data_IF_371145702388
#
_entry.id   IF_371145702388
#
_cell.length_a   1.000
_cell.length_b   1.000
_cell.length_c   1.000
_cell.angle_alpha   90.00
_cell.angle_beta   90.00
_cell.angle_gamma   90.00
#
_symmetry.space_group_name_H-M   'P 1'
#
loop_
_entity.id
_entity.type
_entity.pdbx_description
1 polymer ?
#
# COMPACT_ATOMS: atom_id res chain seq x y z
N UNK A 1 24.42 -6.67 43.37
CA UNK A 1 24.22 -4.56 43.45
C UNK A 1 24.67 -3.94 42.07
N UNK A 2 23.95 -3.35 41.21
CA UNK A 2 24.09 -3.14 40.71
C UNK A 2 24.72 -1.65 40.47
N UNK A 3 25.59 -1.02 39.59
CA UNK A 3 26.33 0.16 39.61
C UNK A 3 25.51 0.82 38.77
N UNK A 4 24.79 2.54 38.64
CA UNK A 4 24.29 2.65 37.77
C UNK A 4 25.60 3.89 37.32
N UNK A 5 26.52 3.61 36.18
CA UNK A 5 27.19 4.90 35.96
C UNK A 5 26.61 5.85 34.89
N UNK A 6 25.64 5.40 34.26
CA UNK A 6 24.75 6.29 33.37
C UNK A 6 23.47 5.95 33.26
N UNK A 7 22.57 7.47 32.87
CA UNK A 7 20.57 7.16 32.54
C UNK A 7 20.71 7.67 31.18
N UNK A 8 19.64 6.89 30.37
CA UNK A 8 19.57 7.60 29.30
C UNK A 8 18.20 7.96 29.39
N UNK A 9 17.74 9.09 28.81
CA UNK A 9 16.86 9.95 29.00
C UNK A 9 16.31 9.78 27.81
N UNK A 10 14.67 8.99 27.74
CA UNK A 10 14.83 8.87 26.06
C UNK A 10 13.28 10.02 25.99
N UNK A 11 13.25 10.88 24.83
CA UNK A 11 12.55 11.65 24.87
C UNK A 11 11.07 11.69 23.87
N UNK A 12 9.85 11.49 24.35
CA UNK A 12 9.15 11.44 22.77
C UNK A 12 8.98 11.59 21.69
N UNK A 13 9.45 10.41 20.92
CA UNK A 13 9.37 10.56 19.48
C UNK A 13 11.08 11.02 19.19
N UNK A 14 12.00 10.64 19.85
CA UNK A 14 13.41 10.78 19.49
C UNK A 14 13.55 10.05 18.79
N UNK A 15 14.31 9.73 17.53
CA UNK A 15 14.87 9.14 16.83
C UNK A 15 16.30 8.32 16.60
N UNK A 16 16.94 9.54 17.67
CA UNK A 16 18.53 9.55 17.59
C UNK A 16 18.45 10.34 19.24
N UNK A 17 19.85 9.21 19.56
CA UNK A 17 20.30 9.83 20.65
C UNK A 17 21.16 10.54 20.80
N UNK A 18 21.27 11.98 21.65
CA UNK A 18 21.64 12.77 21.75
C UNK A 18 22.77 12.84 23.06
N UNK A 19 23.99 13.80 22.94
CA UNK A 19 25.13 13.49 24.22
C UNK A 19 24.28 14.30 25.49
N UNK A 20 22.96 15.07 25.01
CA UNK A 20 21.76 15.61 26.38
C UNK A 20 21.28 14.16 26.56
N UNK A 21 20.99 13.31 26.18
CA UNK A 21 20.03 12.48 26.55
C UNK A 21 20.65 11.07 27.75
N UNK A 22 21.91 11.59 27.39
CA UNK A 22 22.83 10.32 28.57
C UNK A 22 22.99 11.45 29.68
N UNK A 23 22.21 10.96 30.87
CA UNK A 23 22.82 11.40 32.34
C UNK A 23 24.01 10.71 33.09
N UNK A 24 25.27 10.97 32.83
CA UNK A 24 26.71 11.20 32.90
C UNK A 24 26.88 11.47 34.73
N UNK A 25 26.72 10.04 35.55
CA UNK A 25 26.86 9.94 36.87
C UNK A 25 28.03 9.93 37.54
N UNK A 26 29.29 9.34 36.52
CA UNK A 26 30.57 9.49 36.71
C UNK A 26 31.04 10.43 38.01
N UNK A 27 30.71 11.86 37.55
CA UNK A 27 31.19 12.92 38.45
C UNK A 27 30.64 13.31 39.40
N UNK A 28 29.00 12.52 39.83
CA UNK A 28 28.16 13.11 41.51
C UNK A 28 28.32 11.98 41.92
N UNK A 29 29.33 12.25 43.03
CA UNK A 29 29.69 10.96 44.31
C UNK A 29 28.86 10.77 45.02
N UNK A 30 27.76 11.51 45.01
CA UNK A 30 26.36 11.02 45.49
C UNK A 30 25.15 9.52 44.97
N UNK A 31 26.01 9.97 43.53
CA UNK A 31 25.08 8.80 42.55
C UNK A 31 25.76 7.53 42.22
N UNK A 32 27.56 7.48 42.12
CA UNK A 32 28.14 6.86 41.52
C UNK A 32 28.91 6.18 43.07
N UNK A 33 28.98 6.29 43.94
CA UNK A 33 29.85 5.77 45.27
C UNK A 33 31.39 5.27 44.71
N UNK A 34 31.96 5.56 45.32
CA UNK A 34 33.77 5.44 45.25
C UNK A 34 34.20 4.45 43.85
N UNK A 35 33.12 4.77 43.07
CA UNK A 35 34.03 4.20 41.67
C UNK A 35 34.88 5.15 40.85
N UNK A 36 36.10 5.33 41.63
CA UNK A 36 37.08 5.95 40.90
C UNK A 36 37.47 5.25 39.07
N UNK A 37 36.97 5.53 38.33
CA UNK A 37 36.69 5.01 37.05
C UNK A 37 38.43 5.00 36.31
N UNK A 38 38.80 3.26 36.64
CA UNK A 38 40.06 3.19 36.25
C UNK A 38 39.92 3.18 34.91
N UNK A 39 38.93 3.11 33.86
CA UNK A 39 38.91 3.11 32.57
C UNK A 39 38.63 4.83 32.36
N UNK A 40 39.62 5.29 31.77
CA UNK A 40 39.90 6.61 31.08
C UNK A 40 38.81 7.00 29.66
N UNK A 41 38.38 6.03 29.22
CA UNK A 41 37.24 6.50 28.35
C UNK A 41 36.04 5.64 28.52
N UNK A 42 35.05 6.68 28.45
CA UNK A 42 33.61 6.20 28.32
C UNK A 42 33.31 5.44 27.03
N UNK A 43 33.06 4.47 27.36
CA UNK A 43 32.13 3.39 26.22
C UNK A 43 31.37 3.81 25.92
N UNK A 44 30.20 4.68 26.57
CA UNK A 44 29.05 5.12 25.94
C UNK A 44 29.87 6.45 24.94
N UNK A 45 30.58 7.04 25.01
CA UNK A 45 30.95 8.47 23.84
C UNK A 45 31.52 7.39 22.40
N UNK A 46 32.05 6.56 22.62
CA UNK A 46 32.82 5.14 21.90
C UNK A 46 31.21 5.01 21.09
N UNK A 47 30.59 4.46 21.75
CA UNK A 47 29.20 3.85 21.11
C UNK A 47 28.81 4.85 20.66
N UNK A 48 28.22 5.98 21.29
CA UNK A 48 27.28 6.92 20.44
C UNK A 48 28.18 7.38 18.67
N UNK A 49 29.43 7.77 19.36
CA UNK A 49 30.53 7.70 17.70
C UNK A 49 30.02 7.07 16.80
N UNK A 50 30.11 5.46 17.33
CA UNK A 50 30.18 4.36 16.14
C UNK A 50 28.63 4.37 15.33
N UNK A 51 27.24 4.49 16.35
CA UNK A 51 25.82 4.78 16.37
C UNK A 51 26.11 5.68 15.00
N UNK A 52 26.57 7.22 15.10
CA UNK A 52 26.34 8.13 14.39
C UNK A 52 26.74 7.48 13.03
N UNK A 53 28.29 6.90 13.09
CA UNK A 53 28.75 6.85 12.38
C UNK A 53 27.84 5.28 10.58
N UNK A 54 27.45 4.68 12.03
CA UNK A 54 26.70 3.07 11.30
C UNK A 54 25.40 3.90 11.09
N UNK A 55 24.92 5.54 11.43
CA UNK A 55 23.49 5.87 10.91
C UNK A 55 23.57 6.64 9.29
N UNK A 56 24.61 7.25 9.48
CA UNK A 56 25.58 7.85 8.47
C UNK A 56 25.43 7.54 7.04
N UNK A 57 26.15 6.23 7.24
CA UNK A 57 26.12 4.82 6.38
C UNK A 57 25.13 4.57 6.23
N UNK A 58 24.10 4.00 6.83
CA UNK A 58 22.67 3.83 6.48
C UNK A 58 21.74 5.01 5.30
N UNK A 59 22.23 5.95 6.22
CA UNK A 59 21.83 6.93 5.06
C UNK A 59 22.09 7.02 3.40
N UNK A 60 23.29 6.93 3.43
CA UNK A 60 24.13 6.80 2.11
C UNK A 60 23.32 5.71 1.44
N UNK A 61 23.25 4.65 2.17
CA UNK A 61 23.07 3.29 1.56
C UNK A 61 22.03 3.70 1.17
N UNK A 62 20.49 4.23 2.01
CA UNK A 62 19.37 4.40 1.35
C UNK A 62 19.44 5.25 0.26
N UNK A 63 20.01 6.82 -0.07
CA UNK A 63 20.16 7.49 -0.91
C UNK A 63 20.70 6.61 -2.36
N UNK A 64 21.59 5.57 -2.23
CA UNK A 64 21.84 4.89 -3.30
C UNK A 64 20.90 4.09 -3.72
N UNK A 65 19.67 3.38 -2.83
CA UNK A 65 18.97 2.32 -3.19
C UNK A 65 18.02 2.87 -3.78
N UNK A 66 17.28 4.67 -3.27
CA UNK A 66 16.37 4.97 -4.10
C UNK A 66 17.48 5.40 -5.69
N UNK A 67 18.46 5.64 -5.93
CA UNK A 67 18.45 6.30 -6.85
C UNK A 67 18.67 5.43 -8.19
N UNK A 68 19.03 3.54 -7.67
CA UNK A 68 19.12 2.58 -8.12
C UNK A 68 17.78 2.08 -8.58
N UNK A 69 16.63 2.52 -8.10
CA UNK A 69 15.16 1.99 -8.13
C UNK A 69 14.73 2.92 -9.22
N UNK A 70 15.08 4.23 -9.21
CA UNK A 70 14.97 5.12 -9.97
C UNK A 70 15.70 4.59 -11.80
N UNK A 71 16.82 4.48 -11.32
CA UNK A 71 17.00 3.54 -12.88
C UNK A 71 16.29 2.27 -13.02
N UNK A 72 16.28 1.54 -12.33
CA UNK A 72 15.58 0.49 -12.75
C UNK A 72 14.14 0.78 -13.35
N UNK A 73 13.18 1.81 -12.80
CA UNK A 73 11.96 2.35 -13.20
C UNK A 73 12.30 2.64 -14.81
N UNK A 74 13.41 3.30 -14.80
CA UNK A 74 13.71 4.16 -16.60
C UNK A 74 13.86 3.35 -17.07
N UNK A 75 14.70 2.04 -17.07
CA UNK A 75 15.25 0.95 -17.89
C UNK A 75 13.64 -0.10 -18.22
N UNK A 76 12.81 -0.23 -17.18
CA UNK A 76 11.37 -0.83 -17.43
C UNK A 76 11.18 -0.21 -18.40
N UNK A 77 10.69 1.30 -18.32
CA UNK A 77 10.22 1.87 -19.16
C UNK A 77 10.93 1.52 -20.61
N UNK A 78 11.92 1.95 -20.77
CA UNK A 78 12.39 1.71 -21.73
C UNK A 78 12.11 0.24 -22.13
N UNK A 79 12.05 -0.79 -21.77
CA UNK A 79 11.87 -2.36 -22.22
C UNK A 79 10.42 -2.43 -22.52
N UNK A 80 9.62 -2.20 -21.44
CA UNK A 80 8.01 -1.97 -22.12
C UNK A 80 7.89 -0.79 -23.31
N UNK A 81 8.55 -0.14 -23.98
CA UNK A 81 8.52 0.82 -24.83
C UNK A 81 8.66 0.05 -26.01
N UNK A 82 9.87 -1.05 -26.10
CA UNK A 82 10.21 -1.92 -27.14
C UNK A 82 9.52 -2.91 -27.11
N UNK A 83 9.14 -3.72 -25.99
CA UNK A 83 7.90 -4.54 -26.62
C UNK A 83 6.63 -4.36 -26.85
N UNK A 84 6.29 -2.89 -26.53
CA UNK A 84 4.74 -2.47 -26.60
C UNK A 84 4.43 -2.51 -28.46
N UNK A 85 3.26 -3.47 -28.62
CA UNK A 85 2.99 -3.31 -29.86
C UNK A 85 2.80 -1.89 -30.73
N UNK A 86 1.86 -1.39 -31.76
CA UNK A 86 1.73 -0.20 -31.98
C UNK A 86 0.33 0.48 -31.41
N UNK A 87 0.49 1.78 -31.49
CA UNK A 87 -0.07 2.73 -30.19
C UNK A 87 -1.42 2.65 -31.28
N UNK A 88 -2.29 2.16 -30.43
CA UNK A 88 -4.15 2.75 -30.47
C UNK A 88 -3.88 4.33 -30.68
N UNK A 89 -3.88 4.37 -28.65
CA UNK A 89 -4.63 5.52 -28.22
C UNK A 89 -3.72 6.49 -27.73
N UNK A 90 -3.49 7.89 -27.42
CA UNK A 90 -2.36 8.75 -26.23
C UNK A 90 -3.69 9.69 -25.90
N UNK A 91 -2.85 9.78 -24.68
CA UNK A 91 -4.19 11.31 -24.17
C UNK A 91 -3.22 11.64 -22.70
N UNK A 92 -3.85 12.24 -22.07
CA UNK A 92 -4.17 12.65 -20.55
C UNK A 92 -5.15 12.29 -19.77
N UNK A 93 -4.41 11.42 -18.71
CA UNK A 93 -5.60 11.36 -17.86
C UNK A 93 -5.50 11.61 -16.05
N UNK A 94 -4.62 12.62 -15.96
CA UNK A 94 -4.13 13.17 -14.99
C UNK A 94 -3.76 14.86 -15.05
N UNK A 95 -2.86 15.31 -14.18
CA UNK A 95 -2.58 16.58 -14.35
C UNK A 95 -1.43 16.60 -15.05
N UNK A 96 -0.68 15.76 -14.79
CA UNK A 96 0.92 15.25 -15.09
C UNK A 96 1.00 13.93 -15.30
N UNK A 97 -0.10 13.21 -15.64
CA UNK A 97 0.25 12.12 -16.13
C UNK A 97 -0.47 11.43 -17.44
N UNK A 98 0.17 10.72 -18.15
CA UNK A 98 -0.02 10.30 -20.02
C UNK A 98 -0.60 8.93 -19.61
N UNK A 99 -1.20 8.75 -20.59
CA UNK A 99 -1.47 7.46 -21.27
C UNK A 99 -0.94 7.29 -22.49
N UNK A 100 -0.83 6.09 -22.92
CA UNK A 100 -0.46 5.10 -24.33
C UNK A 100 -0.99 3.73 -24.01
N UNK A 101 -2.10 3.60 -24.94
CA UNK A 101 -2.62 2.38 -25.08
C UNK A 101 -1.96 1.38 -26.37
N UNK A 102 -1.60 0.43 -26.53
CA UNK A 102 -1.16 -0.42 -27.36
C UNK A 102 -2.01 -1.36 -28.07
N UNK A 103 -1.81 -1.78 -29.14
CA UNK A 103 -2.91 -2.83 -29.98
C UNK A 103 -2.67 -4.37 -29.47
N UNK A 104 -2.10 -4.32 -28.25
CA UNK A 104 -1.76 -5.48 -27.96
C UNK A 104 -2.81 -5.42 -26.54
N UNK A 105 -3.32 -4.39 -26.22
CA UNK A 105 -4.33 -4.52 -25.11
C UNK A 105 -3.34 -3.95 -23.87
N UNK A 106 -1.88 -3.49 -24.16
CA UNK A 106 -1.21 -2.98 -22.56
C UNK A 106 -1.87 -1.73 -23.08
N UNK A 107 -1.63 -1.33 -21.80
CA UNK A 107 -2.40 0.37 -21.40
C UNK A 107 -0.83 0.75 -20.24
N UNK A 108 -0.46 1.69 -20.70
CA UNK A 108 0.92 2.43 -20.08
C UNK A 108 0.39 3.68 -19.27
N UNK A 109 0.51 4.05 -18.14
CA UNK A 109 0.52 5.60 -17.43
C UNK A 109 1.65 5.81 -17.07
N UNK A 110 2.46 6.84 -17.45
CA UNK A 110 3.17 7.57 -17.67
C UNK A 110 2.87 8.88 -16.83
N UNK A 111 4.20 9.20 -15.46
CA UNK A 111 4.04 11.13 -14.92
C UNK A 111 3.77 10.42 -13.54
N UNK A 112 3.60 12.15 -12.93
CA UNK A 112 3.38 12.43 -11.38
C UNK A 112 2.32 12.49 -10.73
N UNK A 113 2.39 12.43 -9.39
CA UNK A 113 0.63 12.71 -8.77
C UNK A 113 0.00 12.14 -8.83
N UNK A 114 -1.70 11.97 -8.99
CA UNK A 114 -2.89 11.65 -9.08
C UNK A 114 -3.52 12.01 -10.14
N UNK A 115 -4.25 10.89 -10.73
CA UNK A 115 -4.80 11.01 -12.20
C UNK A 115 -6.31 11.59 -11.69
N UNK A 116 -7.16 12.32 -12.74
CA UNK A 116 -8.44 13.00 -12.08
C UNK A 116 -9.56 11.71 -11.73
N UNK A 117 -10.17 12.59 -11.34
CA UNK A 117 -11.27 11.90 -10.89
C UNK A 117 -12.24 11.98 -12.01
N UNK A 118 -13.17 10.93 -12.30
CA UNK A 118 -14.39 10.67 -12.92
C UNK A 118 -15.77 10.78 -12.31
N UNK A 119 -16.90 11.60 -12.89
CA UNK A 119 -18.01 11.37 -12.35
C UNK A 119 -18.87 10.23 -12.37
N UNK A 120 -19.47 9.25 -14.07
CA UNK A 120 -20.02 8.83 -14.42
C UNK A 120 -19.33 7.78 -15.22
N UNK A 121 -19.65 7.79 -16.33
CA UNK A 121 -19.15 7.14 -17.58
C UNK A 121 -18.21 8.23 -18.30
N UNK A 122 -17.85 8.79 -17.79
CA UNK A 122 -16.64 9.93 -18.80
C UNK A 122 -15.16 10.15 -18.31
N UNK A 123 -15.08 8.90 -17.81
CA UNK A 123 -13.62 8.34 -17.99
C UNK A 123 -13.30 8.31 -19.22
N UNK A 124 -11.59 8.19 -19.64
CA UNK A 124 -11.77 8.03 -20.89
C UNK A 124 -11.00 6.36 -21.19
N UNK A 125 -11.24 5.83 -20.10
CA UNK A 125 -11.03 4.19 -20.42
C UNK A 125 -12.54 3.36 -20.07
N UNK A 126 -13.52 4.29 -19.77
CA UNK A 126 -14.91 4.02 -19.26
C UNK A 126 -15.21 2.37 -20.83
N UNK A 127 -15.63 1.28 -20.26
CA UNK A 127 -16.15 0.20 -20.99
C UNK A 127 -14.82 0.19 -22.42
N UNK A 128 -13.72 0.24 -22.30
CA UNK A 128 -12.64 -0.02 -22.97
C UNK A 128 -12.03 -1.61 -23.16
N UNK A 129 -12.73 -2.23 -24.08
CA UNK A 129 -12.94 -3.31 -24.05
C UNK A 129 -10.89 -3.64 -24.85
N UNK A 130 -10.53 -3.15 -25.08
CA UNK A 130 -9.43 -3.40 -25.92
C UNK A 130 -8.61 -3.59 -24.74
N UNK A 131 -8.90 -2.90 -23.33
CA UNK A 131 -7.51 -2.84 -22.42
C UNK A 131 -7.55 -4.23 -21.96
N UNK A 132 -6.37 -4.75 -21.69
CA UNK A 132 -6.23 -5.92 -21.40
C UNK A 132 -4.96 -6.57 -20.12
N UNK A 133 -4.01 -5.53 -19.87
CA UNK A 133 -3.15 -5.23 -19.05
C UNK A 133 -2.77 -3.51 -18.67
N UNK A 134 -2.70 -3.74 -17.34
CA UNK A 134 -2.50 -1.39 -16.75
C UNK A 134 -0.90 -1.90 -16.57
N UNK A 135 -0.45 -0.90 -16.41
CA UNK A 135 0.93 -1.15 -15.85
C UNK A 135 1.19 1.13 -15.68
N UNK A 136 1.00 1.09 -14.43
CA UNK A 136 1.21 2.03 -13.67
C UNK A 136 2.91 2.88 -13.65
N UNK A 137 3.81 3.83 -14.02
CA UNK A 137 4.74 3.81 -13.73
C UNK A 137 4.98 4.56 -11.81
N UNK A 138 6.05 4.49 -11.83
CA UNK A 138 6.82 5.30 -10.31
C UNK A 138 6.46 6.42 -10.47
N UNK A 139 6.29 7.48 -9.19
CA UNK A 139 5.52 8.82 -9.45
C UNK A 139 4.51 8.86 -9.22
N UNK A 140 3.28 8.01 -9.79
CA UNK A 140 1.57 7.83 -9.71
C UNK A 140 1.91 7.66 -8.61
N UNK A 141 0.91 8.89 -7.63
CA UNK A 141 0.12 8.39 -6.01
C UNK A 141 -0.63 8.40 -5.66
N UNK A 142 -1.57 8.46 -6.32
CA UNK A 142 -3.11 8.41 -6.95
C UNK A 142 -4.05 7.49 -7.73
N UNK A 143 -5.11 6.61 -7.70
CA UNK A 143 -5.67 6.46 -8.74
C UNK A 143 -7.39 6.99 -8.22
N UNK A 144 -7.46 8.40 -8.82
CA UNK A 144 -8.88 8.55 -9.46
C UNK A 144 -9.98 7.77 -9.30
N UNK A 145 -11.49 8.31 -8.88
CA UNK A 145 -12.94 7.91 -9.07
C UNK A 145 -13.11 7.70 -10.08
N UNK A 146 -13.10 5.94 -10.53
CA UNK A 146 -13.74 5.32 -11.54
C UNK A 146 -12.67 5.59 -12.83
N UNK A 147 -11.78 5.80 -12.64
CA UNK A 147 -10.53 5.81 -14.07
C UNK A 147 -10.80 4.76 -14.72
N UNK A 148 -10.87 3.38 -13.89
CA UNK A 148 -10.94 2.02 -15.07
C UNK A 148 -12.34 1.22 -14.90
N UNK A 149 -12.94 2.05 -14.45
CA UNK A 149 -14.41 1.58 -14.51
C UNK A 149 -15.29 0.95 -15.55
N UNK A 150 -15.47 -0.53 -15.43
CA UNK A 150 -16.41 -1.07 -16.33
C UNK A 150 -14.83 -1.78 -17.77
N UNK A 151 -13.65 -2.06 -17.17
CA UNK A 151 -12.67 -2.15 -17.74
C UNK A 151 -12.60 -4.23 -18.39
N UNK A 152 -13.68 -4.72 -18.15
CA UNK A 152 -13.81 -6.10 -18.07
C UNK A 152 -12.95 -7.03 -18.42
N UNK A 153 -12.01 -6.43 -19.48
CA UNK A 153 -11.36 -6.97 -20.12
C UNK A 153 -9.68 -7.13 -19.58
N UNK A 154 -9.85 -5.72 -18.82
CA UNK A 154 -8.31 -5.86 -18.08
C UNK A 154 -8.06 -6.79 -16.91
N UNK A 155 -7.23 -7.71 -17.27
CA UNK A 155 -6.76 -9.05 -16.12
C UNK A 155 -5.83 -8.26 -15.34
N UNK A 156 -5.13 -7.70 -15.38
CA UNK A 156 -3.80 -7.72 -14.57
C UNK A 156 -3.58 -5.92 -14.52
N UNK A 157 -2.89 -5.65 -13.30
CA UNK A 157 -2.76 -4.09 -13.07
C UNK A 157 -1.27 -4.13 -12.52
N UNK A 158 -0.23 -3.56 -12.70
CA UNK A 158 0.76 -3.18 -11.87
C UNK A 158 1.07 -2.01 -10.84
N UNK A 159 0.86 -2.08 -10.04
CA UNK A 159 0.43 -0.56 -8.99
C UNK A 159 1.83 -0.03 -8.65
N UNK A 160 2.46 1.05 -8.47
CA UNK A 160 3.63 1.68 -8.44
C UNK A 160 3.92 1.14 -6.98
N UNK A 161 5.07 1.32 -6.23
CA UNK A 161 5.12 1.44 -4.73
C UNK A 161 4.80 2.97 -4.67
N UNK A 162 4.82 4.00 -5.12
CA UNK A 162 4.49 4.87 -4.79
C UNK A 162 3.08 5.50 -4.47
N UNK A 163 2.31 4.65 -4.92
CA UNK A 163 0.53 4.71 -5.11
C UNK A 163 0.60 4.93 -3.28
N UNK A 164 -0.15 5.59 -3.01
CA UNK A 164 -0.73 5.97 -1.53
C UNK A 164 -2.57 5.84 -1.77
N UNK A 165 -3.00 6.10 -2.78
CA UNK A 165 -4.78 6.06 -2.82
C UNK A 165 -4.97 5.44 -3.72
N UNK A 166 -6.47 4.38 -3.49
CA UNK A 166 -6.89 3.84 -4.67
C UNK A 166 -8.34 4.51 -4.71
N UNK A 167 -9.03 5.32 -6.01
CA UNK A 167 -9.93 5.96 -5.26
C UNK A 167 -11.80 5.54 -5.47
N UNK A 168 -12.53 6.24 -5.90
CA UNK A 168 -13.75 5.12 -5.50
C UNK A 168 -14.28 4.60 -6.99
N UNK A 169 -14.78 3.15 -6.63
CA UNK A 169 -15.22 2.65 -7.92
C UNK A 169 -13.64 2.93 -9.07
N UNK A 170 -12.47 2.84 -8.86
CA UNK A 170 -11.69 2.79 -9.57
C UNK A 170 -11.29 1.67 -10.58
N UNK A 171 -11.49 0.40 -10.05
CA UNK A 171 -11.75 -0.42 -10.93
C UNK A 171 -13.29 -1.44 -10.89
N UNK A 172 -14.08 -0.73 -10.42
CA UNK A 172 -15.11 -1.65 -10.43
C UNK A 172 -15.67 -2.08 -11.24
N UNK A 173 -16.80 -3.31 -11.89
CA UNK A 173 -17.46 -3.34 -12.69
C UNK A 173 -19.05 -3.25 -12.46
N UNK A 174 -19.68 -3.28 -13.62
CA UNK A 174 -21.44 -3.24 -13.38
C UNK A 174 -21.40 -3.99 -13.23
N UNK A 175 -22.96 -3.62 -12.17
CA UNK A 175 -23.74 -5.43 -11.85
C UNK A 175 -24.27 -5.92 -12.51
N UNK A 176 -24.06 -6.83 -13.79
CA UNK A 176 -25.05 -7.04 -14.64
C UNK A 176 -25.93 -8.25 -14.24
N UNK A 177 -25.95 -8.89 -13.33
CA UNK A 177 -26.41 -9.87 -12.49
C UNK A 177 -25.34 -11.03 -11.13
N UNK A 178 -26.67 -11.49 -10.69
CA UNK A 178 -25.91 -12.59 -9.37
C UNK A 178 -24.86 -12.96 -9.98
N UNK A 179 -23.71 -13.04 -9.53
CA UNK A 179 -22.46 -14.05 -9.51
C UNK A 179 -21.48 -12.99 -10.96
N UNK A 180 -21.75 -12.24 -11.43
CA UNK A 180 -21.00 -12.00 -12.67
C UNK A 180 -19.67 -11.15 -12.29
N UNK A 181 -18.31 -11.28 -13.05
CA UNK A 181 -17.54 -10.57 -12.46
C UNK A 181 -16.86 -10.83 -13.62
N UNK A 182 -16.04 -9.47 -13.43
CA UNK A 182 -14.91 -9.21 -14.98
C UNK A 182 -14.29 -8.36 -14.28
N UNK A 183 -12.99 -7.90 -15.16
CA UNK A 183 -12.12 -7.04 -14.74
C UNK A 183 -10.99 -7.94 -14.09
N UNK A 184 -9.96 -7.46 -13.13
CA UNK A 184 -8.92 -7.67 -12.54
C UNK A 184 -9.08 -9.40 -12.01
N UNK A 185 -8.34 -10.09 -12.22
CA UNK A 185 -8.14 -11.19 -11.72
C UNK A 185 -7.10 -11.31 -10.14
N UNK A 186 -6.11 -10.51 -10.70
CA UNK A 186 -5.27 -10.37 -9.38
C UNK A 186 -4.73 -8.97 -8.97
N UNK A 187 -4.96 -8.39 -8.14
CA UNK A 187 -4.21 -7.39 -7.64
C UNK A 187 -3.16 -7.19 -6.25
N UNK A 188 -2.16 -6.99 -6.56
CA UNK A 188 -0.77 -6.70 -5.31
C UNK A 188 -1.38 -4.79 -4.64
N UNK A 189 -1.79 -5.03 -3.65
CA UNK A 189 -1.78 -3.69 -3.15
C UNK A 189 -0.49 -2.83 -2.79
N UNK A 190 0.25 -2.32 -3.15
CA UNK A 190 1.19 -1.46 -2.67
C UNK A 190 1.07 -1.02 -1.02
N UNK A 191 2.49 -1.44 -0.11
CA UNK A 191 2.53 -1.30 1.06
C UNK A 191 2.78 0.44 1.30
N UNK A 192 2.56 1.22 0.50
CA UNK A 192 2.96 2.82 0.66
C UNK A 192 0.88 3.02 1.06
N UNK A 193 0.17 1.96 -0.10
CA UNK A 193 -1.29 2.67 0.24
C UNK A 193 -1.56 2.75 1.40
N UNK A 194 -2.63 4.20 1.60
CA UNK A 194 -3.30 4.25 3.19
C UNK A 194 -4.71 4.23 3.00
N UNK A 195 -5.16 4.79 1.66
CA UNK A 195 -6.73 4.81 1.39
C UNK A 195 -7.36 3.96 0.43
N UNK A 196 -8.51 2.89 0.35
CA UNK A 196 -8.79 2.12 -0.14
C UNK A 196 -10.49 2.76 -0.31
N UNK A 197 -10.73 3.18 -1.71
CA UNK A 197 -12.29 4.26 -0.84
C UNK A 197 -13.07 3.36 -1.65
N UNK A 198 -14.68 3.45 -1.54
CA UNK A 198 -15.72 2.87 -1.79
C UNK A 198 -15.92 2.03 -3.25
N UNK A 199 -16.43 0.91 -3.19
CA UNK A 199 -16.72 0.33 -4.35
C UNK A 199 -14.81 0.27 -5.42
N UNK A 200 -14.07 0.26 -4.51
CA UNK A 200 -12.71 0.09 -5.43
C UNK A 200 -12.58 -1.09 -6.65
N UNK A 201 -12.70 -2.24 -5.75
CA UNK A 201 -13.00 -3.33 -6.64
C UNK A 201 -14.47 -3.89 -6.81
N UNK A 202 -15.25 -3.13 -6.99
CA UNK A 202 -16.70 -3.47 -6.45
C UNK A 202 -16.93 -4.47 -8.40
N UNK A 203 -16.85 -6.05 -7.96
CA UNK A 203 -17.47 -7.20 -8.61
C UNK A 203 -16.12 -7.07 -9.44
N UNK A 204 -15.10 -7.20 -9.17
CA UNK A 204 -14.11 -7.54 -9.97
C UNK A 204 -13.58 -9.26 -9.43
N UNK A 205 -12.74 -10.10 -10.67
CA UNK A 205 -12.84 -11.17 -10.54
C UNK A 205 -11.86 -12.05 -9.72
N UNK A 206 -11.20 -10.76 -8.78
CA UNK A 206 -10.04 -10.65 -8.07
C UNK A 206 -10.02 -12.66 -7.23
N UNK A 207 -8.61 -13.52 -7.40
CA UNK A 207 -8.99 -14.69 -6.52
C UNK A 207 -8.52 -14.73 -5.11
N UNK A 208 -7.49 -13.49 -5.13
CA UNK A 208 -7.18 -13.69 -3.81
C UNK A 208 -6.34 -12.05 -3.26
N UNK A 209 -6.46 -11.61 -2.06
CA UNK A 209 -6.34 -10.15 -1.94
C UNK A 209 -5.55 -10.21 -0.57
N UNK A 210 -4.36 -9.10 -0.35
CA UNK A 210 -3.49 -8.86 0.28
C UNK A 210 -3.75 -7.42 0.45
N UNK A 211 -4.15 -7.29 2.34
CA UNK A 211 -4.93 -5.34 2.23
C UNK A 211 -3.79 -4.97 3.19
N UNK A 212 -2.51 -4.06 2.88
CA UNK A 212 -1.79 -4.33 4.05
C UNK A 212 -2.11 -3.40 5.54
N UNK A 213 -0.99 -3.27 6.04
CA UNK A 213 -0.93 -2.55 7.79
C UNK A 213 -1.13 -1.22 7.48
N UNK A 214 -0.61 -0.60 6.19
CA UNK A 214 -0.51 0.92 6.17
C UNK A 214 -2.07 1.26 5.52
N UNK A 215 -3.15 0.72 5.19
CA UNK A 215 -4.70 0.82 4.82
C UNK A 215 -4.78 1.99 6.12
N UNK A 216 -5.33 3.16 6.02
CA UNK A 216 -6.28 3.91 7.38
C UNK A 216 -7.76 4.29 6.93
N UNK A 217 -7.45 4.11 5.58
CA UNK A 217 -9.23 4.38 5.23
C UNK A 217 -10.01 3.34 4.37
N UNK A 218 -10.99 2.60 4.86
CA UNK A 218 -11.16 1.25 3.88
C UNK A 218 -12.64 1.77 3.69
N UNK A 219 -13.34 2.05 2.42
CA UNK A 219 -14.52 2.74 2.08
C UNK A 219 -15.43 1.25 2.20
N UNK A 220 -16.81 1.59 1.64
CA UNK A 220 -17.66 0.64 2.15
C UNK A 220 -17.78 -0.12 0.51
N UNK A 221 -18.05 -1.40 0.20
CA UNK A 221 -18.48 -2.25 -0.45
C UNK A 221 -16.68 -2.53 -1.63
N UNK A 222 -15.55 -1.93 -1.08
CA UNK A 222 -14.59 -2.24 -1.55
C UNK A 222 -14.21 -4.06 -2.25
N UNK A 223 -14.62 -4.41 -2.01
CA UNK A 223 -14.24 -6.07 -2.44
C UNK A 223 -15.66 -6.50 -2.93
N UNK A 224 -16.55 -6.19 -2.79
CA UNK A 224 -17.96 -6.36 -2.60
C UNK A 224 -17.99 -7.19 -4.27
N UNK A 225 -19.13 -8.55 -4.10
CA UNK A 225 -19.17 -9.10 -5.15
C UNK A 225 -18.23 -9.53 -5.84
N UNK A 226 -17.02 -9.63 -5.49
CA UNK A 226 -15.87 -10.84 -6.11
C UNK A 226 -16.08 -11.91 -5.88
N UNK A 227 -16.74 -12.37 -6.86
CA UNK A 227 -17.32 -13.76 -6.67
C UNK A 227 -16.49 -14.84 -6.87
N UNK A 228 -15.54 -14.75 -7.50
CA UNK A 228 -13.84 -15.44 -7.75
C UNK A 228 -13.07 -15.57 -6.36
N UNK A 229 -13.10 -14.57 -5.40
CA UNK A 229 -11.94 -14.54 -4.02
C UNK A 229 -12.44 -15.62 -3.44
N UNK A 230 -11.29 -16.35 -3.09
CA UNK A 230 -11.12 -17.52 -2.32
C UNK A 230 -10.65 -16.85 -0.59
N UNK A 231 -9.44 -16.48 -0.98
CA UNK A 231 -8.62 -15.64 0.28
C UNK A 231 -8.44 -14.49 0.03
N UNK A 232 -8.69 -13.78 1.57
CA UNK A 232 -9.00 -12.48 2.02
C UNK A 232 -7.70 -12.40 2.97
N UNK A 233 -6.36 -11.62 2.76
CA UNK A 233 -5.88 -11.42 4.38
C UNK A 233 -5.73 -10.06 4.57
N UNK A 234 -5.98 -9.78 5.72
CA UNK A 234 -6.57 -8.31 6.28
C UNK A 234 -5.22 -7.86 7.06
N UNK A 235 -4.23 -6.92 6.94
CA UNK A 235 -3.61 -6.70 8.03
C UNK A 235 -3.59 -5.20 8.45
N UNK A 236 -4.70 -4.65 8.23
CA UNK A 236 -4.99 -3.28 8.82
C UNK A 236 -6.04 -2.93 10.34
N UNK A 237 -6.08 -1.72 10.62
CA UNK A 237 -6.60 -1.98 11.42
C UNK A 237 -7.81 -1.98 11.83
N UNK A 238 -8.55 -1.84 10.63
CA UNK A 238 -10.19 -1.44 10.24
C UNK A 238 -10.75 -2.37 8.92
N UNK A 239 -11.60 -2.86 8.84
CA UNK A 239 -12.54 -3.27 7.50
C UNK A 239 -13.60 -2.70 6.82
N UNK A 240 -13.88 -2.21 6.25
CA UNK A 240 -15.10 -1.35 5.61
C UNK A 240 -16.40 -2.26 5.40
N UNK A 241 -17.30 -1.40 5.90
CA UNK A 241 -18.87 -2.01 5.71
C UNK A 241 -18.82 -2.16 4.11
N UNK A 242 -19.23 -3.77 4.58
CA UNK A 242 -20.18 -4.32 3.53
C UNK A 242 -18.44 -4.76 2.54
N UNK A 243 -17.52 -5.04 3.15
CA UNK A 243 -16.34 -5.03 2.58
C UNK A 243 -16.03 -6.05 1.34
N UNK A 244 -16.60 -7.40 1.76
CA UNK A 244 -16.62 -8.78 0.98
C UNK A 244 -17.69 -9.34 1.28
N UNK A 245 -19.44 -8.15 0.90
CA UNK A 245 -20.32 -9.11 0.87
C UNK A 245 -20.67 -9.61 -0.82
N UNK A 246 -21.51 -10.77 -1.12
CA UNK A 246 -21.70 -11.54 -1.67
C UNK A 246 -20.10 -12.11 -2.75
N UNK A 247 -19.39 -12.37 -1.50
CA UNK A 247 -17.68 -13.04 -2.26
C UNK A 247 -18.05 -14.37 -1.89
N UNK A 248 -19.00 -15.22 -2.65
CA UNK A 248 -19.49 -16.38 -2.81
C UNK A 248 -18.48 -17.35 -2.95
N UNK A 249 -17.17 -17.28 -3.43
CA UNK A 249 -15.71 -18.06 -3.32
C UNK A 249 -15.28 -17.89 -1.84
N UNK A 250 -15.35 -17.09 -1.12
CA UNK A 250 -14.95 -16.80 -0.06
C UNK A 250 -14.74 -17.49 0.68
N UNK A 251 -13.07 -18.56 1.17
CA UNK A 251 -13.24 -19.95 2.37
C UNK A 251 -12.08 -19.62 3.14
N UNK A 252 -10.88 -18.58 2.86
CA UNK A 252 -10.60 -18.20 3.98
C UNK A 252 -10.08 -16.73 4.06
N UNK A 253 -10.35 -16.07 5.48
CA UNK A 253 -10.44 -14.94 5.29
C UNK A 253 -8.93 -15.07 6.70
N UNK A 254 -8.41 -14.28 6.84
CA UNK A 254 -7.17 -14.36 8.35
C UNK A 254 -7.25 -12.39 7.85
N UNK A 255 -7.77 -12.12 9.44
CA UNK A 255 -7.81 -10.72 9.62
C UNK A 255 -6.37 -10.25 10.85
N UNK A 256 -5.35 -9.40 11.04
CA UNK A 256 -4.79 -9.06 11.83
C UNK A 256 -4.90 -8.82 13.10
N UNK A 257 -4.88 -9.88 14.38
CA UNK A 257 -5.06 -9.30 16.08
C UNK A 257 -4.73 -8.00 16.13
N UNK A 258 -4.57 -7.02 15.15
CA UNK A 258 -4.59 -5.37 15.74
C UNK A 258 -5.68 -5.39 14.96
N UNK A 259 -6.64 -5.42 13.89
CA UNK A 259 -8.06 -5.24 13.32
C UNK A 259 -9.06 -4.73 14.64
N UNK A 260 -9.27 -3.69 14.95
CA UNK A 260 -10.67 -3.70 15.63
C UNK A 260 -11.70 -3.13 15.37
N UNK A 261 -12.10 -2.15 13.83
CA UNK A 261 -13.36 -2.05 13.60
C UNK A 261 -13.34 -3.26 12.38
N UNK A 262 -14.91 -3.63 12.54
CA UNK A 262 -14.70 -4.30 11.98
C UNK A 262 -16.57 -3.44 11.00
N UNK A 263 -16.80 -3.54 10.15
CA UNK A 263 -17.63 -2.73 9.34
C UNK A 263 -18.92 -3.29 8.95
N UNK A 264 -19.84 -2.76 9.39
CA UNK A 264 -21.26 -3.46 8.76
C UNK A 264 -21.51 -4.38 7.63
N UNK A 265 -22.13 -5.65 8.39
CA UNK A 265 -22.63 -6.36 6.65
C UNK A 265 -21.58 -7.13 6.12
N UNK A 266 -19.94 -7.19 6.52
CA UNK A 266 -18.72 -7.46 5.30
C UNK A 266 -18.78 -8.41 4.96
N UNK A 267 -19.35 -9.68 5.46
CA UNK A 267 -19.63 -11.16 4.74
C UNK A 267 -21.03 -11.49 4.70
N UNK A 268 -21.93 -10.69 4.16
CA UNK A 268 -23.27 -10.74 3.74
C UNK A 268 -23.52 -11.66 2.54
N UNK A 269 -24.14 -12.91 2.34
CA UNK A 269 -23.92 -13.95 1.23
C UNK A 269 -22.57 -14.02 0.80
N UNK A 270 -21.61 -14.73 1.71
CA UNK A 270 -20.70 -15.54 1.63
C UNK A 270 -20.96 -16.78 1.32
N UNK A 271 -21.04 -17.61 0.10
CA UNK A 271 -22.05 -18.96 1.05
C UNK A 271 -21.00 -20.07 1.14
N UNK A 272 -19.83 -19.82 0.96
CA UNK A 272 -18.95 -20.93 1.40
C UNK A 272 -18.49 -20.78 2.67
N UNK A 273 -18.31 -19.75 3.60
CA UNK A 273 -18.12 -19.09 4.66
C UNK A 273 -18.94 -20.02 5.90
N UNK A 274 -18.51 -20.55 6.57
CA UNK A 274 -19.05 -21.34 7.53
C UNK A 274 -20.56 -19.97 8.63
N UNK A 275 -21.25 -20.00 8.33
CA UNK A 275 -21.61 -18.58 8.53
C UNK A 275 -21.88 -18.55 10.29
N UNK A 276 -21.01 -18.04 10.49
CA UNK A 276 -20.96 -17.32 12.03
C UNK A 276 -21.58 -16.22 11.48
N UNK A 277 -23.14 -15.97 11.73
CA UNK A 277 -23.41 -14.24 11.70
C UNK A 277 -22.76 -13.79 12.94
N UNK A 278 -21.89 -12.74 12.40
CA UNK A 278 -20.76 -12.09 13.46
C UNK A 278 -21.79 -10.92 13.67
N UNK A 279 -23.13 -10.65 14.30
CA UNK A 279 -24.06 -10.00 14.66
C UNK A 279 -22.67 -9.02 15.98
N UNK A 280 -22.25 -8.09 15.22
CA UNK A 280 -21.01 -7.36 15.87
C UNK A 280 -22.04 -6.66 17.24
N UNK A 281 -21.61 -7.16 18.47
CA UNK A 281 -21.69 -6.39 19.68
C UNK A 281 -20.55 -5.75 20.09
#
# INVERSE_FOLDING_TARGET
>A
TYLTLAAVRLRAGATELTAEDVLDYRADESKCGYCKCILGKCRVTEMLTEMAKTNATLDELQKRLDAMNSQISELQNKVDDLTAGEILSTGQCGENIYYVLYDNGKLLLRGTGATYDYTSHDSVFYQNDQIKEIMLSNGITGLGDRLFYHCANAKTVSLPATLTSIGNAAFAQEDAAIGYTAGLTSVTIPQAVTAIQSYAFYHTAIAEVTVPASVKTWGKYAFSGCAKLKTARVACDSIGAFAFTRCTALSSLTISANCRTFGENMLTYCENGTGTENTGR
#
